data_IF_370197857792
#
_entry.id   IF_370197857792
#
_cell.length_a   1.000
_cell.length_b   1.000
_cell.length_c   1.000
_cell.angle_alpha   90.00
_cell.angle_beta   90.00
_cell.angle_gamma   90.00
#
_symmetry.space_group_name_H-M   'P 1'
#
loop_
_entity.id
_entity.type
_entity.pdbx_description
1 polymer ?
#
# COMPACT_ATOMS: atom_id res chain seq x y z
N UNK A 1 13.38 25.77 -9.94
CA UNK A 1 11.80 24.74 -10.38
C UNK A 1 11.76 25.04 -11.68
N UNK A 2 11.82 23.64 -12.22
CA UNK A 2 11.48 23.34 -13.81
C UNK A 2 10.16 23.02 -14.47
N UNK A 3 9.39 22.92 -13.16
CA UNK A 3 7.86 23.09 -13.62
C UNK A 3 6.99 23.01 -12.10
N UNK A 4 5.74 23.75 -12.21
CA UNK A 4 5.33 23.34 -11.00
C UNK A 4 3.61 23.63 -11.13
N UNK A 5 2.70 23.15 -10.79
CA UNK A 5 1.18 23.06 -11.06
C UNK A 5 0.70 23.31 -9.43
N UNK A 6 -0.58 23.58 -9.50
CA UNK A 6 -1.57 23.21 -8.18
C UNK A 6 -2.65 22.55 -8.61
N UNK A 7 -3.04 21.57 -7.94
CA UNK A 7 -3.95 21.06 -7.50
C UNK A 7 -5.25 21.31 -6.50
N UNK A 8 -6.69 20.81 -6.88
CA UNK A 8 -7.56 21.63 -5.89
C UNK A 8 -7.91 20.60 -5.03
N UNK A 9 -6.77 19.70 -4.64
CA UNK A 9 -7.35 18.55 -3.28
C UNK A 9 -5.87 18.55 -2.94
N UNK A 10 -6.25 18.20 -1.93
CA UNK A 10 -5.15 17.61 -0.90
C UNK A 10 -4.15 16.95 -1.26
N UNK A 11 -2.79 16.04 -1.51
CA UNK A 11 -2.35 15.39 -1.81
C UNK A 11 -1.64 14.33 -0.58
N UNK A 12 -1.67 13.30 0.04
CA UNK A 12 -1.62 12.54 0.87
C UNK A 12 -0.42 11.48 0.62
N UNK A 13 -0.64 10.85 -0.62
CA UNK A 13 0.22 9.82 -1.08
C UNK A 13 0.98 10.75 -2.34
N UNK A 14 2.47 10.31 -2.49
CA UNK A 14 3.55 10.50 -3.72
C UNK A 14 2.77 10.56 -4.84
N UNK A 15 3.33 11.48 -5.92
CA UNK A 15 2.53 11.12 -7.48
C UNK A 15 3.65 10.00 -8.05
N UNK A 16 2.92 9.17 -8.48
CA UNK A 16 3.48 8.25 -9.82
C UNK A 16 4.14 9.11 -10.79
N UNK A 17 5.49 9.00 -11.01
CA UNK A 17 5.97 9.23 -12.45
C UNK A 17 6.68 8.89 -13.24
N UNK A 18 6.61 8.91 -14.32
CA UNK A 18 7.48 8.16 -16.13
C UNK A 18 7.80 9.64 -16.51
N UNK A 19 8.11 8.78 -17.78
CA UNK A 19 9.58 9.55 -18.20
C UNK A 19 8.28 11.38 -18.80
N UNK A 20 7.15 10.29 -19.33
CA UNK A 20 6.43 11.57 -19.99
C UNK A 20 4.72 11.80 -19.08
N UNK A 21 4.64 11.40 -18.09
CA UNK A 21 3.74 11.80 -17.06
C UNK A 21 3.87 11.61 -15.76
N UNK A 22 2.71 12.37 -15.28
CA UNK A 22 2.93 12.91 -13.88
C UNK A 22 1.45 12.50 -13.01
N UNK A 23 1.06 11.64 -12.33
CA UNK A 23 0.23 11.18 -12.16
C UNK A 23 -0.32 11.47 -10.13
N UNK A 24 -1.28 12.08 -9.73
CA UNK A 24 -1.69 12.61 -8.94
C UNK A 24 -2.99 12.28 -8.51
N UNK A 25 -3.10 12.02 -7.44
CA UNK A 25 -4.33 11.09 -6.41
C UNK A 25 -4.41 12.57 -5.18
N UNK A 26 -5.42 12.77 -5.31
CA UNK A 26 -5.84 14.20 -4.43
C UNK A 26 -7.11 13.46 -3.40
N UNK A 27 -6.94 13.58 -2.18
CA UNK A 27 -8.04 13.07 -1.13
C UNK A 27 -9.61 13.09 -1.59
N UNK A 28 -9.86 14.24 -2.15
CA UNK A 28 -11.56 14.44 -2.50
C UNK A 28 -11.62 13.27 -3.54
N UNK A 29 -10.58 12.31 -3.76
CA UNK A 29 -10.95 11.33 -4.70
C UNK A 29 -11.24 11.17 -6.25
N UNK A 30 -10.21 12.58 -6.27
CA UNK A 30 -9.71 12.67 -8.17
C UNK A 30 -8.34 12.26 -8.09
N UNK A 31 -8.29 11.42 -9.49
CA UNK A 31 -6.74 10.48 -9.80
C UNK A 31 -6.48 11.62 -11.44
N UNK A 32 -5.29 12.35 -11.24
CA UNK A 32 -5.44 13.73 -12.43
C UNK A 32 -3.86 12.94 -12.52
N UNK A 33 -4.09 13.21 -14.32
CA UNK A 33 -2.96 13.01 -15.09
C UNK A 33 -2.56 13.84 -15.79
N UNK A 34 -1.41 14.30 -15.54
CA UNK A 34 -0.22 15.50 -16.40
C UNK A 34 1.08 14.93 -17.21
N UNK A 35 0.96 15.12 -18.44
CA UNK A 35 1.84 15.59 -19.01
C UNK A 35 2.84 15.98 -18.66
N UNK A 36 4.52 15.78 -18.34
CA UNK A 36 5.75 16.60 -18.02
C UNK A 36 5.48 18.01 -18.66
N UNK A 37 5.58 18.73 -17.88
CA UNK A 37 5.83 19.99 -18.03
C UNK A 37 4.57 20.78 -18.79
N UNK A 38 3.51 20.31 -18.49
CA UNK A 38 1.97 20.62 -18.33
C UNK A 38 1.76 21.33 -17.57
N UNK A 39 0.37 22.50 -17.89
CA UNK A 39 0.02 23.68 -16.65
C UNK A 39 -1.61 22.67 -15.99
N UNK A 40 -1.82 22.49 -17.30
CA UNK A 40 -3.16 21.88 -16.11
C UNK A 40 -2.98 20.15 -16.65
N UNK A 41 -4.26 19.42 -16.34
CA UNK A 41 -4.30 17.95 -16.39
C UNK A 41 -4.70 17.29 -17.32
N UNK A 42 -4.02 16.58 -18.40
CA UNK A 42 -4.48 16.28 -19.93
C UNK A 42 -6.20 15.26 -19.73
N UNK A 43 -6.08 14.92 -18.48
CA UNK A 43 -7.07 13.93 -18.35
C UNK A 43 -7.66 14.11 -16.03
N UNK A 44 -8.49 13.92 -15.93
CA UNK A 44 -9.55 13.87 -14.42
C UNK A 44 -10.03 12.51 -14.32
N UNK A 45 -10.24 11.86 -13.30
CA UNK A 45 -10.67 10.51 -13.28
C UNK A 45 -11.30 11.09 -11.91
N UNK A 46 -13.01 11.15 -11.29
CA UNK A 46 -13.15 11.05 -9.90
C UNK A 46 -14.07 9.32 -9.42
N UNK A 47 -13.80 9.17 -8.47
CA UNK A 47 -14.60 8.57 -7.84
C UNK A 47 -15.28 8.92 -6.49
N UNK A 48 -16.32 8.45 -6.16
CA UNK A 48 -17.16 8.52 -4.96
C UNK A 48 -16.13 8.57 -3.64
N UNK A 49 -16.05 9.08 -2.81
CA UNK A 49 -16.06 9.66 -1.64
C UNK A 49 -16.67 9.64 -0.81
N UNK A 50 -16.67 8.57 0.02
CA UNK A 50 -17.94 8.02 0.94
C UNK A 50 -17.93 9.21 2.22
N UNK A 51 -18.78 9.32 2.92
CA UNK A 51 -18.95 10.21 4.01
C UNK A 51 -17.66 10.07 5.03
N UNK A 52 -17.77 8.86 5.40
CA UNK A 52 -16.70 9.18 6.26
C UNK A 52 -15.67 8.31 5.73
N UNK A 53 -13.91 8.28 5.68
CA UNK A 53 -13.02 7.72 5.23
C UNK A 53 -12.17 7.90 6.24
N UNK A 54 -11.17 6.70 6.18
CA UNK A 54 -9.52 7.16 6.67
C UNK A 54 -8.72 8.14 6.30
N UNK A 55 -8.44 8.78 7.14
CA UNK A 55 -7.29 10.07 6.48
C UNK A 55 -6.01 9.36 5.51
N UNK A 56 -6.59 8.69 4.77
CA UNK A 56 -5.18 8.47 3.57
C UNK A 56 -5.63 8.33 2.55
N UNK A 57 -4.68 7.79 1.58
CA UNK A 57 -4.77 7.68 -0.14
C UNK A 57 -3.43 6.69 -0.55
N UNK A 58 -4.02 5.64 -1.43
CA UNK A 58 -3.24 4.72 -1.91
C UNK A 58 -1.97 5.49 -3.24
N UNK A 59 -0.71 4.78 -2.87
CA UNK A 59 0.42 5.58 -4.10
C UNK A 59 -0.26 5.12 -5.61
N UNK A 60 -0.68 5.77 -6.43
CA UNK A 60 -0.70 5.10 -7.78
C UNK A 60 0.43 4.62 -8.12
N UNK A 61 0.06 3.79 -9.62
CA UNK A 61 1.23 3.03 -10.22
C UNK A 61 1.28 3.64 -11.65
N UNK A 62 2.42 3.89 -11.84
CA UNK A 62 2.13 3.85 -13.25
C UNK A 62 2.94 2.19 -14.00
N UNK A 63 2.13 1.44 -14.97
CA UNK A 63 2.50 0.32 -15.27
C UNK A 63 1.88 0.10 -16.95
N UNK A 64 3.15 0.47 -17.69
CA UNK A 64 2.67 0.57 -19.26
C UNK A 64 1.93 2.03 -19.51
N UNK A 65 1.04 1.78 -20.08
CA UNK A 65 0.01 2.62 -20.60
C UNK A 65 -1.04 2.84 -19.47
N UNK A 66 -1.42 2.26 -18.45
CA UNK A 66 -2.41 2.12 -17.96
C UNK A 66 -1.63 2.96 -16.15
N UNK A 67 -2.31 4.07 -15.96
CA UNK A 67 -2.34 4.43 -14.23
C UNK A 67 -3.45 4.08 -13.79
N UNK A 68 -2.67 3.33 -12.37
CA UNK A 68 -3.68 2.44 -11.53
C UNK A 68 -3.78 3.16 -10.34
N UNK A 69 -5.01 3.75 -9.57
CA UNK A 69 -5.32 3.92 -8.37
C UNK A 69 -6.22 2.84 -7.48
N UNK A 70 -6.06 2.97 -6.20
CA UNK A 70 -7.37 2.39 -5.78
C UNK A 70 -7.73 4.17 -4.87
N UNK A 71 -9.09 3.52 -4.15
CA UNK A 71 -10.08 4.80 -3.41
C UNK A 71 -10.36 4.05 -2.69
N UNK A 72 -11.09 5.52 -1.83
CA UNK A 72 -11.66 5.33 -0.72
C UNK A 72 -13.51 4.28 -0.75
N UNK A 73 -13.94 4.24 -2.04
CA UNK A 73 -14.91 3.52 -1.71
C UNK A 73 -14.64 2.24 -2.20
N UNK A 74 -13.44 1.65 -1.96
CA UNK A 74 -12.84 0.27 -1.99
C UNK A 74 -12.77 -0.14 -3.56
N UNK A 75 -12.95 0.77 -4.59
CA UNK A 75 -12.64 -0.05 -5.58
C UNK A 75 -10.55 0.28 -5.73
N UNK A 76 -10.06 -0.34 -7.32
CA UNK A 76 -8.91 -0.43 -8.03
C UNK A 76 -9.72 0.14 -9.46
N UNK A 77 -8.81 1.12 -10.24
CA UNK A 77 -8.90 1.46 -11.13
C UNK A 77 -8.39 1.74 -11.95
N UNK A 78 -8.17 1.34 -13.41
CA UNK A 78 -6.92 1.46 -14.52
C UNK A 78 -7.43 2.55 -15.63
N UNK A 79 -6.28 3.75 -15.65
CA UNK A 79 -7.12 4.20 -16.62
C UNK A 79 -5.86 4.07 -17.74
N UNK A 80 -6.04 4.33 -19.08
CA UNK A 80 -5.13 4.97 -20.14
C UNK A 80 -4.76 6.12 -19.64
N UNK A 81 -3.60 6.41 -19.65
CA UNK A 81 -2.71 7.26 -19.50
C UNK A 81 -2.65 8.45 -20.69
N UNK A 82 -3.23 8.21 -21.98
CA UNK A 82 -3.01 8.43 -23.35
C UNK A 82 -4.82 8.91 -23.59
N UNK A 83 -5.96 8.23 -23.29
CA UNK A 83 -7.16 8.74 -23.57
C UNK A 83 -8.35 9.41 -22.21
N UNK A 84 -7.21 9.33 -21.22
CA UNK A 84 -7.83 9.14 -19.93
C UNK A 84 -9.31 8.11 -19.44
N UNK A 85 -9.22 7.13 -20.22
CA UNK A 85 -10.42 6.34 -20.26
C UNK A 85 -10.08 5.15 -19.59
N UNK A 86 -11.37 4.50 -18.43
CA UNK A 86 -11.13 3.72 -17.80
C UNK A 86 -10.87 1.92 -18.65
N UNK A 87 -9.58 1.91 -18.60
CA UNK A 87 -9.27 0.56 -18.91
C UNK A 87 -10.23 -0.64 -18.28
N UNK A 88 -9.97 -0.55 -17.19
CA UNK A 88 -10.54 -1.70 -15.75
C UNK A 88 -11.05 -1.31 -14.36
N UNK A 89 -12.22 -1.39 -13.93
CA UNK A 89 -12.26 -1.53 -12.50
C UNK A 89 -12.16 -2.73 -11.87
N UNK A 90 -11.81 -3.00 -10.82
CA UNK A 90 -11.68 -3.87 -9.66
C UNK A 90 -12.24 -3.14 -8.06
N UNK A 91 -13.51 -4.07 -7.98
CA UNK A 91 -14.27 -4.34 -6.51
C UNK A 91 -12.95 -4.85 -5.46
N UNK A 92 -12.78 -4.21 -4.16
CA UNK A 92 -11.92 -5.30 -3.39
C UNK A 92 -12.85 -4.90 -2.04
N UNK A 93 -12.83 -3.71 -1.46
CA UNK A 93 -13.99 -3.30 -0.21
C UNK A 93 -15.41 -3.07 -0.73
N UNK A 94 -16.39 -3.71 -0.17
CA UNK A 94 -17.96 -3.63 -0.35
C UNK A 94 -18.30 -2.52 0.82
N UNK A 95 -18.95 -1.94 0.70
CA UNK A 95 -19.55 -1.13 2.48
C UNK A 95 -20.55 -1.77 2.69
N UNK A 96 -20.79 -2.04 3.92
CA UNK A 96 -21.37 -2.70 4.61
C UNK A 96 -21.89 -2.90 6.17
N UNK A 97 -23.19 -2.83 6.43
CA UNK A 97 -23.30 -2.48 7.83
C UNK A 97 -24.41 -1.51 7.64
N UNK A 98 -24.82 -1.35 9.18
CA UNK A 98 -25.86 -0.02 9.19
C UNK A 98 -25.37 1.41 9.92
N UNK A 99 -23.92 1.34 9.70
CA UNK A 99 -23.37 2.99 10.12
C UNK A 99 -22.43 2.91 9.26
N UNK A 100 -22.13 4.49 9.41
CA UNK A 100 -21.51 4.68 8.27
C UNK A 100 -19.50 4.09 8.50
N UNK A 101 -19.67 4.12 10.32
CA UNK A 101 -18.37 3.45 10.71
C UNK A 101 -18.35 2.64 9.74
N UNK A 102 -19.21 1.01 10.24
CA UNK A 102 -19.56 -0.56 9.37
C UNK A 102 -19.22 -0.28 7.91
N UNK A 103 -19.25 0.93 6.88
CA UNK A 103 -18.78 1.18 5.65
C UNK A 103 -18.08 1.48 4.86
N UNK A 104 -16.69 1.71 5.75
CA UNK A 104 -15.50 2.35 5.44
C UNK A 104 -14.97 0.81 5.00
N UNK A 105 -14.22 1.00 3.61
CA UNK A 105 -13.66 0.45 3.29
C UNK A 105 -12.54 0.67 2.33
N UNK A 106 -11.95 1.78 2.98
CA UNK A 106 -10.66 2.34 2.07
C UNK A 106 -9.53 1.58 1.61
N UNK A 107 -9.09 2.05 0.64
CA UNK A 107 -7.47 1.40 0.20
C UNK A 107 -6.67 2.51 0.44
N UNK A 108 -6.28 2.29 1.55
CA UNK A 108 -5.26 3.49 2.01
C UNK A 108 -3.76 3.04 1.42
N UNK A 109 -3.45 1.68 2.01
CA UNK A 109 -1.86 1.37 2.14
C UNK A 109 -1.24 1.03 0.40
N UNK A 110 -0.27 0.88 0.37
CA UNK A 110 0.50 1.08 -0.65
C UNK A 110 0.35 -0.31 -1.68
N UNK A 111 0.50 -0.31 -2.79
CA UNK A 111 -0.36 -1.86 -3.11
C UNK A 111 1.08 -2.59 -3.80
N UNK A 112 0.93 -3.66 -4.42
CA UNK A 112 2.96 -4.07 -4.38
C UNK A 112 2.22 -4.32 -5.86
N UNK A 113 2.87 -4.62 -6.82
CA UNK A 113 3.18 -5.29 -8.77
C UNK A 113 4.18 -6.31 -8.46
N UNK A 114 3.84 -6.97 -8.72
CA UNK A 114 4.88 -8.20 -9.42
C UNK A 114 4.32 -8.93 -10.40
N UNK A 115 4.86 -8.89 -11.70
CA UNK A 115 4.90 -9.40 -12.77
C UNK A 115 3.16 -9.10 -13.68
N UNK A 116 2.47 -9.55 -13.77
CA UNK A 116 0.72 -9.44 -13.82
C UNK A 116 0.05 -9.24 -12.99
N UNK A 117 0.65 -9.25 -11.38
CA UNK A 117 -0.50 -9.22 -10.43
C UNK A 117 0.12 -8.10 -9.71
N UNK A 118 -1.28 -7.77 -9.37
CA UNK A 118 -1.20 -6.47 -8.17
C UNK A 118 -2.21 -7.41 -7.13
N UNK A 119 -1.18 -6.33 -5.98
CA UNK A 119 -1.79 -6.78 -4.99
C UNK A 119 -1.94 -5.51 -4.17
N UNK A 120 -3.38 -5.62 -3.66
CA UNK A 120 -4.31 -4.69 -2.53
C UNK A 120 -4.77 -5.52 -1.69
N UNK A 121 -4.45 -4.23 -0.51
CA UNK A 121 -5.45 -4.65 1.11
C UNK A 121 -6.57 -3.96 1.01
N UNK A 122 -7.54 -4.07 1.94
CA UNK A 122 -8.41 -2.57 2.34
C UNK A 122 -9.18 -2.91 3.52
N UNK A 123 -9.55 -1.41 4.35
CA UNK A 123 -9.81 -1.71 5.63
C UNK A 123 -11.18 -2.23 5.63
N UNK A 124 -11.80 -3.34 6.83
CA UNK A 124 -12.99 -3.99 6.65
C UNK A 124 -12.97 -4.83 5.41
N UNK A 125 -12.15 -5.32 4.67
CA UNK A 125 -11.89 -5.85 3.41
C UNK A 125 -11.48 -6.92 3.37
N UNK A 126 -10.81 -7.35 2.18
CA UNK A 126 -10.21 -8.26 1.16
C UNK A 126 -8.30 -7.78 1.53
N UNK A 127 -7.65 -9.04 1.27
CA UNK A 127 -6.57 -8.40 0.75
C UNK A 127 -6.76 -9.48 -0.60
N UNK A 128 -6.20 -8.94 -2.04
CA UNK A 128 -6.14 -9.71 -2.90
C UNK A 128 -5.45 -9.35 -4.25
N UNK A 129 -5.41 -10.52 -5.07
CA UNK A 129 -4.36 -10.47 -6.31
C UNK A 129 -5.56 -10.25 -7.53
N UNK A 130 -5.39 -9.25 -8.25
CA UNK A 130 -5.75 -8.96 -9.29
C UNK A 130 -4.72 -8.89 -10.41
N UNK A 131 -5.28 -9.06 -11.69
CA UNK A 131 -4.50 -9.47 -13.38
C UNK A 131 -4.38 -7.69 -13.57
N UNK A 132 -3.10 -7.08 -13.76
CA UNK A 132 -2.95 -5.91 -14.04
C UNK A 132 -3.40 -5.55 -15.52
N UNK A 133 -3.60 -6.40 -16.45
CA UNK A 133 -4.20 -6.42 -17.63
C UNK A 133 -5.73 -6.41 -18.12
N UNK A 134 -6.28 -6.44 -16.64
CA UNK A 134 -7.83 -7.03 -16.92
C UNK A 134 -9.04 -6.52 -15.60
N UNK A 135 -8.04 -6.50 -14.59
CA UNK A 135 -8.65 -5.80 -13.46
C UNK A 135 -9.25 -7.22 -12.48
N UNK A 136 -9.45 -8.05 -13.44
CA UNK A 136 -10.08 -9.83 -12.51
C UNK A 136 -9.23 -10.04 -11.62
N UNK A 137 -9.93 -10.59 -10.12
CA UNK A 137 -9.64 -10.76 -9.09
C UNK A 137 -8.61 -12.29 -9.47
N UNK A 138 -7.89 -12.54 -9.13
CA UNK A 138 -7.06 -13.92 -9.11
C UNK A 138 -7.69 -14.66 -8.07
N UNK A 139 -7.46 -14.52 -7.02
CA UNK A 139 -7.44 -14.91 -5.60
C UNK A 139 -7.83 -13.55 -4.13
N UNK A 140 -8.35 -13.79 -3.61
CA UNK A 140 -8.89 -12.65 -1.92
C UNK A 140 -8.71 -13.98 -1.04
N UNK A 141 -8.41 -13.23 0.68
CA UNK A 141 -8.49 -13.38 1.50
C UNK A 141 -9.25 -12.75 2.28
N UNK A 142 -9.64 -13.16 3.21
CA UNK A 142 -10.55 -11.37 4.44
C UNK A 142 -9.02 -11.28 5.52
N UNK A 143 -9.36 -10.15 5.43
CA UNK A 143 -7.92 -9.00 6.33
C UNK A 143 -8.50 -7.92 5.78
N UNK A 144 -8.29 -7.20 6.95
CA UNK A 144 -8.74 -6.01 7.37
C UNK A 144 -7.06 -4.98 7.59
N UNK A 145 -6.88 -4.53 6.70
CA UNK A 145 -5.78 -3.77 6.61
C UNK A 145 -5.51 -2.46 5.83
N UNK A 146 -5.00 -1.29 6.72
CA UNK A 146 -4.36 0.35 6.14
C UNK A 146 -3.00 0.47 5.69
N UNK A 147 -2.08 -0.56 6.56
CA UNK A 147 -0.63 -0.58 5.98
C UNK A 147 -0.69 -1.00 4.48
N UNK A 148 -0.97 -1.71 3.83
CA UNK A 148 -0.72 -2.12 2.34
C UNK A 148 -0.12 -3.65 1.99
N UNK A 149 0.32 -3.75 1.05
CA UNK A 149 0.79 -5.55 0.56
C UNK A 149 2.52 -5.27 0.79
N UNK A 150 3.04 -5.82 0.23
CA UNK A 150 4.53 -6.36 -0.29
C UNK A 150 5.03 -7.70 -0.37
N UNK A 151 5.34 -7.97 -1.49
CA UNK A 151 5.47 -9.53 -1.82
C UNK A 151 7.47 -9.16 -1.85
N UNK A 152 7.39 -10.89 -1.14
CA UNK A 152 8.64 -11.38 -0.82
C UNK A 152 8.62 -13.30 -0.82
N UNK A 153 9.62 -13.94 -0.97
CA UNK A 153 9.83 -15.39 -1.01
C UNK A 153 8.64 -15.89 -1.13
N UNK A 154 8.06 -15.39 -2.19
CA UNK A 154 6.85 -16.05 -2.86
C UNK A 154 5.57 -15.98 -1.82
N UNK A 155 5.74 -14.81 -1.27
CA UNK A 155 4.21 -14.80 0.20
C UNK A 155 3.77 -12.94 -0.31
N UNK A 156 2.83 -12.98 -0.04
CA UNK A 156 2.33 -11.40 -0.08
C UNK A 156 1.99 -11.05 1.61
N UNK A 157 2.84 -10.24 2.07
CA UNK A 157 2.62 -9.66 3.49
C UNK A 157 1.71 -8.81 3.75
N UNK A 158 0.81 -9.11 4.86
CA UNK A 158 0.07 -7.91 5.73
C UNK A 158 0.04 -7.44 6.19
N UNK A 159 0.19 -6.71 7.25
CA UNK A 159 0.03 -6.57 8.62
C UNK A 159 -1.37 -5.67 8.66
N UNK A 160 -2.19 -6.48 9.34
CA UNK A 160 -3.67 -6.05 9.83
C UNK A 160 -3.96 -4.93 10.82
N UNK A 161 -5.54 -4.26 11.25
CA UNK A 161 -5.49 -3.46 11.77
C UNK A 161 -5.11 -4.03 13.72
N UNK A 162 -5.53 -5.69 13.48
CA UNK A 162 -5.31 -5.98 15.38
C UNK A 162 -3.85 -6.13 15.45
N UNK A 163 -3.18 -6.02 14.48
CA UNK A 163 -1.86 -6.34 14.87
C UNK A 163 -0.99 -7.93 14.50
N UNK A 164 -1.88 -8.50 13.66
CA UNK A 164 -1.87 -9.86 13.29
C UNK A 164 -0.78 -9.64 12.17
N UNK A 165 0.46 -10.18 11.98
CA UNK A 165 1.33 -10.36 10.65
C UNK A 165 1.63 -11.83 9.92
N UNK A 166 0.40 -11.51 8.72
CA UNK A 166 -0.35 -12.57 8.16
C UNK A 166 0.92 -12.45 6.77
N UNK A 167 1.51 -13.63 6.25
CA UNK A 167 2.09 -14.37 4.78
C UNK A 167 0.93 -15.37 4.03
N UNK A 168 0.21 -14.66 3.12
CA UNK A 168 -0.58 -15.27 2.32
C UNK A 168 0.58 -15.67 1.08
N UNK A 169 0.54 -17.27 0.46
CA UNK A 169 0.74 -17.53 -0.39
C UNK A 169 0.32 -16.80 -1.75
N UNK A 170 1.78 -16.41 -3.14
CA UNK A 170 1.63 -15.42 -3.81
C UNK A 170 0.36 -15.98 -4.55
N UNK A 171 0.07 -17.37 -4.83
CA UNK A 171 -0.88 -18.55 -5.56
C UNK A 171 -2.42 -18.09 -5.19
N UNK A 172 -2.55 -17.54 -3.79
CA UNK A 172 -3.97 -17.71 -3.55
C UNK A 172 -4.06 -18.58 -2.36
N UNK A 173 -3.47 -20.08 -2.80
CA UNK A 173 -3.86 -21.17 -2.18
C UNK A 173 -4.03 -21.15 -0.25
N UNK A 174 -3.50 -20.11 -0.03
CA UNK A 174 -4.09 -19.92 1.91
C UNK A 174 -3.17 -19.36 2.55
N UNK A 175 -2.94 -19.70 3.66
CA UNK A 175 -2.07 -18.77 4.69
C UNK A 175 -0.07 -19.79 5.01
N UNK A 176 0.34 -19.06 4.29
CA UNK A 176 1.81 -19.96 5.20
C UNK A 176 2.12 -19.79 6.55
N UNK A 177 1.67 -18.28 7.02
CA UNK A 177 2.06 -18.58 8.36
C UNK A 177 1.53 -17.10 9.39
N UNK A 178 1.27 -17.04 10.25
CA UNK A 178 0.63 -15.81 10.89
C UNK A 178 1.48 -15.39 11.74
N UNK A 179 1.67 -14.23 12.67
CA UNK A 179 2.47 -13.90 13.96
C UNK A 179 1.57 -12.85 14.19
N UNK A 180 0.86 -13.39 16.07
CA UNK A 180 -0.48 -12.61 16.36
C UNK A 180 0.52 -11.90 17.89
N UNK A 181 1.59 -12.18 18.11
CA UNK A 181 2.17 -12.16 19.16
C UNK A 181 2.41 -9.92 19.18
N UNK A 182 2.44 -9.70 17.96
CA UNK A 182 2.52 -7.97 17.77
C UNK A 182 1.18 -7.53 17.92
N UNK A 183 0.25 -8.08 18.57
CA UNK A 183 -1.56 -7.79 18.36
C UNK A 183 -1.29 -5.95 19.01
N UNK A 184 -2.10 -5.47 18.41
CA UNK A 184 -2.76 -3.74 19.17
C UNK A 184 -1.77 -2.97 18.92
N UNK A 185 -0.18 -3.55 18.16
CA UNK A 185 0.60 -2.66 18.36
C UNK A 185 0.73 -1.48 16.75
N UNK A 186 -0.50 -1.42 16.22
CA UNK A 186 -0.39 -0.50 14.63
C UNK A 186 0.70 -0.47 14.26
N UNK A 187 0.91 -1.65 13.29
CA UNK A 187 2.24 -2.32 12.69
C UNK A 187 2.02 -1.11 11.10
N UNK A 188 3.57 -0.87 11.17
CA UNK A 188 4.03 -0.07 9.43
C UNK A 188 3.52 -1.48 8.58
N UNK A 189 3.69 -1.13 7.37
CA UNK A 189 3.37 -1.98 6.18
C UNK A 189 4.94 -3.05 6.07
N UNK A 190 4.56 -4.16 6.06
CA UNK A 190 5.14 -5.60 6.46
C UNK A 190 6.51 -5.12 5.37
N UNK A 191 8.22 -4.99 5.32
CA UNK A 191 9.00 -4.90 4.52
C UNK A 191 9.81 -5.88 4.44
N UNK A 192 9.96 -7.06 2.98
CA UNK A 192 10.94 -7.91 2.86
C UNK A 192 12.52 -7.17 2.66
N UNK A 193 13.17 -8.21 3.56
CA UNK A 193 14.80 -7.75 3.29
C UNK A 193 15.17 -9.25 3.65
N UNK A 194 16.45 -8.89 2.73
CA UNK A 194 17.04 -10.47 3.00
C UNK A 194 16.17 -12.01 2.85
N UNK A 195 16.48 -12.05 4.46
CA UNK A 195 15.57 -13.94 4.91
C UNK A 195 14.34 -13.66 5.60
N UNK A 196 14.16 -11.97 5.76
CA UNK A 196 13.17 -11.51 7.16
C UNK A 196 11.81 -10.91 6.24
N UNK A 197 11.36 -10.45 6.69
CA UNK A 197 9.80 -9.17 6.59
C UNK A 197 10.35 -8.47 7.98
N UNK A 198 10.64 -7.36 7.82
CA UNK A 198 10.76 -6.30 8.93
C UNK A 198 9.34 -5.20 8.90
N UNK A 199 8.53 -5.24 10.16
CA UNK A 199 7.84 -4.01 10.32
C UNK A 199 8.25 -3.21 11.99
N UNK A 200 7.60 -2.20 11.87
CA UNK A 200 7.44 -0.53 12.91
C UNK A 200 6.45 -0.65 13.47
N UNK A 201 6.51 -1.38 14.64
CA UNK A 201 5.47 -0.82 16.16
C UNK A 201 5.05 0.97 16.08
N UNK A 202 3.71 1.16 16.79
CA UNK A 202 3.64 2.19 17.40
C UNK A 202 4.32 3.46 18.14
N UNK A 203 5.06 2.20 18.67
CA UNK A 203 6.45 2.59 20.01
C UNK A 203 7.43 3.31 19.27
N UNK A 204 7.62 2.87 17.88
CA UNK A 204 8.82 2.78 17.38
C UNK A 204 9.84 1.80 17.53
N UNK A 205 9.94 0.42 18.11
CA UNK A 205 10.52 -0.71 17.78
C UNK A 205 10.19 -1.73 16.51
N UNK A 206 11.27 -2.01 15.74
CA UNK A 206 11.35 -2.52 14.79
C UNK A 206 11.55 -4.16 15.04
N UNK A 207 11.04 -4.82 14.58
CA UNK A 207 10.53 -6.04 14.48
C UNK A 207 10.97 -7.44 13.30
N UNK A 208 11.40 -8.03 13.52
CA UNK A 208 12.36 -8.91 12.25
C UNK A 208 11.85 -9.79 11.91
N UNK A 209 10.81 -10.72 11.35
CA UNK A 209 10.39 -12.21 10.97
C UNK A 209 10.64 -12.96 9.90
N UNK A 210 11.18 -14.38 10.71
CA UNK A 210 11.30 -15.27 8.98
C UNK A 210 10.42 -15.02 8.39
N UNK A 211 11.03 -15.21 7.00
CA UNK A 211 9.78 -15.35 5.79
C UNK A 211 9.18 -16.48 5.78
N UNK A 212 10.43 -17.89 6.29
CA UNK A 212 9.65 -18.94 6.23
C UNK A 212 8.53 -19.61 7.53
N UNK A 213 8.29 -18.93 8.45
CA UNK A 213 7.72 -19.29 9.61
C UNK A 213 6.57 -18.41 10.50
N UNK A 214 7.23 -16.99 10.10
CA UNK A 214 7.35 -16.06 10.42
C UNK A 214 7.53 -15.57 12.05
N UNK A 215 7.98 -16.27 12.80
CA UNK A 215 8.79 -16.42 14.15
C UNK A 215 9.91 -15.11 14.19
N UNK A 216 9.51 -14.07 14.96
CA UNK A 216 10.42 -13.19 15.43
C UNK A 216 11.69 -13.30 15.99
N UNK A 217 12.81 -12.96 15.09
CA UNK A 217 14.04 -13.10 15.39
C UNK A 217 14.68 -11.94 15.49
N UNK A 218 14.42 -10.91 15.68
CA UNK A 218 15.13 -9.76 15.93
C UNK A 218 13.87 -8.43 16.33
N UNK A 219 14.72 -8.07 17.48
CA UNK A 219 13.61 -6.49 17.68
C UNK A 219 14.90 -5.27 18.21
N UNK A 220 14.34 -4.24 17.73
CA UNK A 220 15.30 -3.31 18.15
C UNK A 220 14.53 -1.71 18.56
N UNK A 221 14.95 -1.35 19.58
CA UNK A 221 14.23 0.71 19.19
C UNK A 221 14.79 1.34 18.37
N UNK A 222 14.04 1.72 17.28
CA UNK A 222 15.06 2.35 16.33
C UNK A 222 14.68 3.84 16.07
N UNK A 223 13.37 4.48 16.96
CA UNK A 223 12.96 6.03 16.74
C UNK A 223 12.30 5.82 18.24
N UNK A 224 12.18 7.25 18.86
CA UNK A 224 11.10 7.33 20.19
C UNK A 224 9.31 7.52 19.23
N UNK A 225 9.20 6.99 18.13
CA UNK A 225 7.79 7.60 17.36
C UNK A 225 7.54 6.11 16.66
N UNK A 226 6.51 6.03 16.11
CA UNK A 226 5.79 5.32 14.97
C UNK A 226 6.56 5.43 13.52
N UNK A 227 6.47 4.57 12.77
CA UNK A 227 7.19 4.86 11.27
C UNK A 227 6.05 4.88 10.33
N UNK A 228 4.71 5.83 10.01
CA UNK A 228 4.01 5.14 9.14
C UNK A 228 3.92 5.59 7.32
N UNK A 229 5.31 6.21 7.20
CA UNK A 229 5.91 6.03 5.88
C UNK A 229 6.43 5.01 5.46
N UNK A 230 6.08 4.22 4.45
CA UNK A 230 7.01 2.74 3.77
C UNK A 230 8.66 2.93 3.78
N UNK A 231 8.58 1.58 4.46
CA UNK A 231 10.53 1.50 4.47
C UNK A 231 10.97 0.86 3.41
N UNK A 232 11.73 1.36 2.78
CA UNK A 232 12.78 1.14 2.12
C UNK A 232 13.48 0.27 2.08
N UNK A 233 13.83 -1.18 1.80
CA UNK A 233 15.23 -2.01 1.60
C UNK A 233 15.67 -2.03 0.21
N UNK A 234 17.01 -1.69 0.84
CA UNK A 234 18.09 -1.40 -0.35
C UNK A 234 19.36 -1.63 -0.39
N UNK A 235 20.26 -2.24 -0.85
CA UNK A 235 21.35 -2.62 -0.65
C UNK A 235 21.71 -3.24 0.61
N UNK A 236 21.03 -4.19 1.36
CA UNK A 236 20.90 -4.73 2.18
C UNK A 236 20.88 -4.03 3.62
N UNK A 237 20.33 -2.75 3.21
CA UNK A 237 19.71 -1.72 4.34
C UNK A 237 18.21 -1.53 4.50
N UNK A 238 18.10 -0.95 5.60
CA UNK A 238 16.46 -0.56 5.67
C UNK A 238 16.51 0.61 6.04
N UNK A 239 15.61 1.59 5.55
CA UNK A 239 15.72 2.61 5.39
C UNK A 239 14.32 3.41 5.94
N UNK A 240 13.93 3.89 7.55
CA UNK A 240 13.05 3.95 8.58
C UNK A 240 13.10 5.43 7.88
N UNK A 241 11.80 6.21 7.60
CA UNK A 241 11.18 7.47 8.02
C UNK A 241 10.39 7.60 8.93
N UNK A 242 10.76 7.91 10.22
CA UNK A 242 9.94 8.10 11.55
C UNK A 242 8.64 9.21 12.25
N UNK A 243 7.92 9.30 12.48
CA UNK A 243 6.50 10.16 12.38
C UNK A 243 7.39 11.63 13.20
N UNK A 244 8.13 11.02 13.68
CA UNK A 244 8.93 12.68 14.56
C UNK A 244 10.13 13.05 13.81
N UNK A 245 9.69 12.66 12.22
CA UNK A 245 11.36 13.47 11.27
C UNK A 245 12.57 12.86 11.60
N UNK A 246 12.74 11.60 12.02
CA UNK A 246 13.92 10.71 12.02
C UNK A 246 14.26 10.56 10.66
N UNK A 247 15.24 10.37 9.93
CA UNK A 247 15.37 9.49 8.82
C UNK A 247 16.99 8.54 9.30
N UNK A 248 16.50 7.29 9.64
CA UNK A 248 17.39 6.28 10.05
C UNK A 248 17.76 5.43 8.89
N UNK A 249 19.17 4.37 9.13
CA UNK A 249 19.39 3.43 7.84
C UNK A 249 19.85 2.42 8.83
N UNK A 250 19.38 1.22 8.61
CA UNK A 250 20.25 0.09 9.43
C UNK A 250 20.41 -1.01 8.33
N UNK A 251 21.20 -1.23 9.28
CA UNK A 251 22.20 -2.92 8.19
C UNK A 251 21.64 -4.13 8.98
N UNK A 252 21.40 -4.91 8.09
CA UNK A 252 21.16 -6.78 9.13
C UNK A 252 22.34 -7.39 9.08
N UNK A 253 23.09 -7.72 10.33
CA UNK A 253 24.08 -8.32 10.77
C UNK A 253 23.34 -9.82 11.20
N UNK A 254 24.20 -10.42 11.33
CA UNK A 254 23.81 -12.10 12.01
C UNK A 254 24.52 -12.29 13.08
N UNK A 255 23.69 -12.39 14.34
CA UNK A 255 24.03 -12.89 15.44
C UNK A 255 24.64 -13.92 15.16
N UNK A 256 26.65 -14.44 15.83
CA UNK A 256 26.98 -15.34 15.67
C UNK A 256 26.21 -15.91 16.43
#
# INVERSE_FOLDING_TARGET
>A
ILWQVTVSGEVLAPPAVSDDWVVVQTYDGKLLGFKTGADSPTWTVTSDVPVLTLRGTSVPLLLGNNAIAAFADGKVVAIDVNSGNVSWESRIGVPQGGSEIDRIVDIDGTMTQQGIELFVASYQGLVAAIDTRTGRKLWQQNVSSVAGTHVGFGNVYVADVDGTLSAFLRTGQGVRWQNIELGYRELSRPTPISSYVATVDFDGYLHLLSQVDGQIVGRAKVAGSAARADMIAANGRLIIFADNGQLLSYELEALD
#
